data_IF_081963634471
#
_entry.id   IF_081963634471
#
_cell.length_a   1.000
_cell.length_b   1.000
_cell.length_c   1.000
_cell.angle_alpha   90.00
_cell.angle_beta   90.00
_cell.angle_gamma   90.00
#
_symmetry.space_group_name_H-M   'P 1'
#
loop_
_entity.id
_entity.type
_entity.pdbx_description
1 polymer ?
#
# COMPACT_ATOMS: atom_id res chain seq x y z
N UNK A 1 -27.59 12.53 -35.63
CA UNK A 1 -27.94 11.39 -34.85
C UNK A 1 -27.65 11.42 -33.92
N UNK A 2 -28.58 11.19 -33.00
CA UNK A 2 -28.30 11.00 -31.40
C UNK A 2 -27.60 9.54 -31.30
N UNK A 3 -26.51 9.51 -31.36
CA UNK A 3 -25.21 8.02 -31.06
C UNK A 3 -26.31 7.94 -29.36
N UNK A 4 -26.67 6.99 -28.96
CA UNK A 4 -27.21 6.22 -27.69
C UNK A 4 -26.27 5.71 -27.56
N UNK A 5 -25.36 5.99 -26.20
CA UNK A 5 -24.70 5.15 -25.45
C UNK A 5 -25.84 4.11 -24.88
N UNK A 6 -24.88 2.64 -25.68
CA UNK A 6 -25.56 1.33 -24.85
C UNK A 6 -25.58 1.43 -23.97
N UNK A 7 -26.51 0.41 -23.11
CA UNK A 7 -26.18 0.19 -21.73
C UNK A 7 -24.92 -0.38 -21.04
N UNK A 8 -24.10 -1.14 -21.94
CA UNK A 8 -23.20 -1.91 -21.64
C UNK A 8 -22.04 -0.28 -22.14
N UNK A 9 -21.84 0.28 -22.80
CA UNK A 9 -20.89 1.20 -22.34
C UNK A 9 -21.17 2.13 -21.29
N UNK A 10 -22.46 2.05 -20.71
CA UNK A 10 -22.71 2.81 -19.28
C UNK A 10 -22.14 2.55 -18.39
N UNK A 11 -22.30 0.84 -18.26
CA UNK A 11 -21.99 -0.14 -17.15
C UNK A 11 -20.28 -0.01 -17.27
N UNK A 12 -19.84 -0.24 -18.53
CA UNK A 12 -18.34 -0.65 -18.86
C UNK A 12 -17.27 0.99 -17.91
N UNK A 13 -18.72 2.17 -18.54
CA UNK A 13 -18.11 3.45 -18.07
C UNK A 13 -17.69 4.14 -16.45
N UNK A 14 -19.03 2.94 -16.33
CA UNK A 14 -19.33 3.59 -14.24
C UNK A 14 -18.63 2.48 -13.71
N UNK A 15 -17.96 1.30 -14.28
CA UNK A 15 -16.68 0.37 -13.90
C UNK A 15 -15.52 0.96 -13.80
N UNK A 16 -15.27 2.04 -15.02
CA UNK A 16 -14.04 1.90 -15.22
C UNK A 16 -13.92 3.33 -14.43
N UNK A 17 -14.67 4.40 -14.19
CA UNK A 17 -14.62 5.48 -13.01
C UNK A 17 -14.45 4.56 -11.79
N UNK A 18 -15.04 3.97 -11.70
CA UNK A 18 -15.10 3.05 -9.83
C UNK A 18 -13.36 2.89 -10.05
N UNK A 19 -12.54 1.88 -10.94
CA UNK A 19 -11.42 1.74 -10.95
C UNK A 19 -10.04 2.73 -10.76
N UNK A 20 -10.72 3.86 -11.46
CA UNK A 20 -10.21 5.17 -11.74
C UNK A 20 -10.66 5.93 -10.03
N UNK A 21 -11.15 6.19 -9.42
CA UNK A 21 -11.22 6.79 -8.27
C UNK A 21 -10.73 6.14 -7.10
N UNK A 22 -11.04 4.52 -7.01
CA UNK A 22 -10.06 3.60 -5.85
C UNK A 22 -8.62 3.45 -6.25
N UNK A 23 -7.99 3.98 -7.75
CA UNK A 23 -6.72 4.36 -7.73
C UNK A 23 -6.22 5.19 -7.46
N UNK A 24 -7.44 6.51 -7.66
CA UNK A 24 -6.85 7.89 -7.03
C UNK A 24 -6.94 8.09 -5.29
N UNK A 25 -7.11 7.36 -4.99
CA UNK A 25 -7.65 7.17 -3.45
C UNK A 25 -7.03 6.44 -2.91
N UNK A 26 -6.19 5.11 -3.44
CA UNK A 26 -5.27 4.78 -3.01
C UNK A 26 -3.53 5.12 -3.40
N UNK A 27 -3.08 6.06 -4.43
CA UNK A 27 -2.21 6.49 -4.26
C UNK A 27 -2.05 7.91 -3.71
N UNK A 28 -3.33 8.45 -3.18
CA UNK A 28 -3.66 9.74 -1.75
C UNK A 28 -3.37 9.03 -0.83
N UNK A 29 -3.57 7.84 -0.10
CA UNK A 29 -3.33 7.25 0.99
C UNK A 29 -1.62 6.92 0.92
N UNK A 30 -1.16 6.51 -0.34
CA UNK A 30 0.09 6.34 -0.73
C UNK A 30 0.98 7.57 -0.17
N UNK A 31 1.00 8.49 -0.88
CA UNK A 31 1.54 10.11 -0.38
C UNK A 31 1.08 10.47 0.93
N UNK A 32 -0.01 9.64 1.68
CA UNK A 32 -0.06 10.26 3.03
C UNK A 32 0.91 9.47 3.68
N UNK A 33 1.08 8.25 3.47
CA UNK A 33 1.84 7.35 4.15
C UNK A 33 3.66 7.59 3.91
N UNK A 34 4.00 8.13 2.89
CA UNK A 34 5.17 8.67 2.70
C UNK A 34 5.35 9.60 3.57
N UNK A 35 4.73 10.88 3.22
CA UNK A 35 4.47 11.47 4.44
C UNK A 35 4.77 11.61 5.48
N UNK A 36 3.75 10.19 6.10
CA UNK A 36 4.26 10.59 7.70
C UNK A 36 5.31 9.54 7.97
N UNK A 37 5.77 8.95 7.50
CA UNK A 37 7.10 7.86 7.19
C UNK A 37 7.97 9.41 7.04
N UNK A 38 8.38 10.38 6.68
CA UNK A 38 8.81 11.62 6.46
C UNK A 38 8.84 12.38 7.93
N UNK A 39 7.41 12.88 8.53
CA UNK A 39 7.75 13.18 9.57
C UNK A 39 7.73 12.88 10.87
N UNK A 40 7.59 11.27 10.72
CA UNK A 40 8.53 10.42 11.60
C UNK A 40 9.97 10.47 11.93
N UNK A 41 10.23 10.97 10.82
CA UNK A 41 12.17 10.64 10.69
C UNK A 41 12.11 9.29 10.39
N UNK A 42 11.31 8.23 9.93
CA UNK A 42 10.99 6.75 8.91
C UNK A 42 11.10 6.64 7.71
N UNK A 43 12.47 5.68 7.32
CA UNK A 43 12.99 5.75 5.98
C UNK A 43 12.17 4.47 5.36
N UNK A 44 11.90 4.63 4.37
CA UNK A 44 10.48 3.47 3.90
C UNK A 44 11.53 2.92 3.17
N UNK A 45 12.41 1.59 2.96
CA UNK A 45 13.47 0.67 2.54
C UNK A 45 12.85 0.52 1.56
N UNK A 46 13.85 0.29 -0.02
CA UNK A 46 13.26 -0.22 -1.03
C UNK A 46 13.73 -1.63 -0.95
N UNK A 47 12.56 -2.26 -1.83
CA UNK A 47 13.47 -3.73 -2.12
C UNK A 47 13.01 -4.41 -3.69
N UNK A 48 13.88 -5.25 -4.15
CA UNK A 48 13.69 -5.92 -5.22
C UNK A 48 12.65 -6.60 -5.61
N UNK A 49 11.55 -6.40 -4.87
CA UNK A 49 10.01 -6.94 -4.70
C UNK A 49 9.09 -6.72 -5.52
N UNK A 50 7.86 -7.68 -5.75
CA UNK A 50 6.79 -7.25 -6.19
C UNK A 50 5.98 -6.47 -5.71
N UNK A 51 6.60 -5.88 -4.60
CA UNK A 51 5.58 -4.40 -3.66
C UNK A 51 6.87 -3.58 -3.80
N UNK A 52 7.71 -3.24 -4.28
CA UNK A 52 8.85 -2.54 -4.07
C UNK A 52 9.59 -1.56 -2.93
N UNK A 53 8.61 -2.86 -1.84
CA UNK A 53 9.53 -2.43 -0.25
C UNK A 53 9.92 -3.98 0.02
N UNK A 54 11.20 -3.15 1.34
CA UNK A 54 11.47 -4.25 2.12
C UNK A 54 10.73 -4.75 3.24
N UNK A 55 10.50 -6.15 3.58
CA UNK A 55 9.35 -6.81 4.17
C UNK A 55 7.65 -6.65 4.17
N UNK A 56 7.83 -5.75 2.47
CA UNK A 56 6.24 -5.78 2.68
C UNK A 56 6.48 -7.12 1.36
N UNK A 57 5.34 -7.92 0.85
CA UNK A 57 4.68 -8.78 0.07
C UNK A 57 3.49 -8.69 -0.74
N UNK A 58 3.24 -8.54 -1.92
CA UNK A 58 1.79 -8.41 -2.52
C UNK A 58 1.42 -10.20 -2.21
N UNK A 59 0.39 -9.89 -1.87
CA UNK A 59 -0.95 -11.44 -1.50
C UNK A 59 -1.95 -11.43 -1.60
N UNK A 60 -2.48 -11.94 -3.01
CA UNK A 60 -4.15 -11.64 -3.50
C UNK A 60 -4.35 -10.41 -3.61
N UNK A 61 -3.49 -8.64 -4.53
CA UNK A 61 -4.04 -7.98 -4.17
C UNK A 61 -4.10 -7.15 -3.02
N UNK A 62 -3.40 -7.79 -2.13
CA UNK A 62 -2.91 -6.98 -1.30
C UNK A 62 -1.87 -6.67 -0.60
N UNK A 63 -1.26 -5.83 0.20
CA UNK A 63 -0.03 -5.90 0.80
C UNK A 63 0.54 -5.71 2.55
N UNK A 64 0.96 -7.27 1.95
CA UNK A 64 1.36 -7.85 3.70
C UNK A 64 2.11 -7.41 4.09
N UNK A 65 2.36 -6.56 5.29
CA UNK A 65 3.55 -5.87 6.07
C UNK A 65 3.98 -7.35 7.12
N UNK A 66 5.59 -7.52 7.36
CA UNK A 66 5.93 -8.70 8.12
C UNK A 66 7.43 -8.01 8.63
N UNK A 67 7.91 -8.51 9.47
CA UNK A 67 9.00 -8.10 10.24
C UNK A 67 9.52 -9.09 10.80
N UNK A 68 11.05 -9.14 11.16
CA UNK A 68 11.77 -10.09 11.74
C UNK A 68 11.81 -9.77 13.39
N UNK A 69 11.62 -10.56 14.85
CA UNK A 69 11.29 -9.88 15.72
C UNK A 69 12.04 -11.04 16.52
N UNK A 70 13.57 -11.31 17.04
CA UNK A 70 13.76 -11.86 17.86
C UNK A 70 13.98 -13.69 17.22
N UNK A 71 14.15 -13.58 16.05
CA UNK A 71 14.28 -14.35 15.41
C UNK A 71 12.82 -15.42 14.87
N UNK A 72 11.85 -14.34 15.13
CA UNK A 72 10.55 -14.90 14.73
C UNK A 72 9.64 -13.76 13.66
N UNK A 73 9.27 -14.47 12.66
CA UNK A 73 8.29 -13.04 11.44
C UNK A 73 7.15 -13.11 12.52
N UNK A 74 6.92 -11.49 12.60
CA UNK A 74 5.37 -10.92 13.34
C UNK A 74 4.87 -10.24 12.05
N UNK A 75 3.55 -10.74 11.80
CA UNK A 75 2.83 -10.27 10.51
C UNK A 75 2.15 -9.15 11.52
N UNK A 76 2.29 -7.36 10.51
CA UNK A 76 2.31 -6.71 11.35
C UNK A 76 0.52 -5.89 10.36
N UNK A 77 -0.05 -7.06 9.31
CA UNK A 77 -1.11 -6.93 8.79
C UNK A 77 -1.04 -6.39 7.15
N UNK A 78 -2.34 -6.50 6.82
CA UNK A 78 -2.44 -6.21 5.02
C UNK A 78 -3.50 -5.11 5.13
N UNK A 79 -2.21 -4.37 3.84
CA UNK A 79 -2.98 -2.91 3.37
C UNK A 79 -2.85 -2.70 2.13
N UNK A 80 -3.85 -1.58 1.74
CA UNK A 80 -4.60 -1.50 0.55
C UNK A 80 -3.01 -0.90 -0.43
N UNK A 81 -2.02 -0.20 0.02
CA UNK A 81 -0.89 0.06 -0.37
C UNK A 81 0.02 -0.45 -0.07
N UNK A 82 1.43 -0.52 -0.74
CA UNK A 82 2.88 -0.88 -0.17
C UNK A 82 2.83 0.64 0.53
N UNK A 83 3.06 1.42 0.84
CA UNK A 83 3.79 2.24 1.19
C UNK A 83 2.96 2.64 2.53
N UNK A 84 1.86 2.27 2.86
CA UNK A 84 1.30 2.24 3.85
C UNK A 84 1.56 1.00 4.62
N UNK A 85 2.09 -0.08 4.39
CA UNK A 85 2.27 -1.41 4.17
C UNK A 85 3.80 -1.07 5.25
N UNK A 86 4.51 -0.51 4.34
CA UNK A 86 6.14 -0.12 4.55
C UNK A 86 6.63 0.81 5.78
N UNK A 87 5.08 1.50 5.83
CA UNK A 87 5.35 2.72 7.09
C UNK A 87 5.20 1.96 8.38
N UNK A 88 4.30 0.67 8.22
CA UNK A 88 4.07 -0.09 9.67
C UNK A 88 5.43 -0.66 9.76
N UNK A 89 6.17 -1.44 8.63
CA UNK A 89 7.49 -2.02 8.76
C UNK A 89 8.54 -1.29 9.36
N UNK A 90 8.48 0.33 8.64
CA UNK A 90 9.56 1.30 9.06
C UNK A 90 9.50 1.85 10.86
N UNK A 91 8.26 1.78 10.99
CA UNK A 91 7.69 2.19 12.90
C UNK A 91 7.83 0.90 13.45
N UNK A 92 7.53 -0.71 12.80
CA UNK A 92 8.06 -1.88 13.66
C UNK A 92 9.65 -2.07 13.83
N UNK A 93 10.43 -1.61 13.13
CA UNK A 93 11.98 -1.41 12.82
C UNK A 93 12.26 -0.24 14.12
N UNK A 94 12.01 0.23 14.06
CA UNK A 94 12.20 1.52 14.81
C UNK A 94 11.91 1.39 16.39
N UNK A 95 10.86 0.76 16.48
CA UNK A 95 10.39 0.08 17.89
C UNK A 95 10.99 -0.73 18.60
N UNK A 96 12.00 -1.72 17.50
CA UNK A 96 12.51 -2.78 17.47
C UNK A 96 13.67 -2.02 17.91
N UNK A 97 14.57 -1.19 17.01
CA UNK A 97 15.68 -0.64 17.93
C UNK A 97 15.84 0.01 18.91
N UNK A 98 14.17 0.41 19.38
CA UNK A 98 14.50 1.30 21.03
C UNK A 98 14.69 0.26 21.69
N UNK A 99 13.63 -1.03 22.05
CA UNK A 99 14.06 -2.05 22.43
C UNK A 99 14.83 -3.07 22.92
N UNK A 100 16.40 -2.72 21.79
CA UNK A 100 17.30 -3.81 22.09
C UNK A 100 18.47 -2.19 22.99
#
# INVERSE_FOLDING_TARGET
ERTYLTAEQAVAQAEAAARAKAEAEAKAKAKAAVAQAVAEGLALVRSDNQSGYQSVSLNYGRFQARVWHGGKRLNLGTFATAEEAALHVARALEAQARAA
#
